data_IF_305573034599
#
_entry.id   IF_305573034599
#
_cell.length_a   1.000
_cell.length_b   1.000
_cell.length_c   1.000
_cell.angle_alpha   90.00
_cell.angle_beta   90.00
_cell.angle_gamma   90.00
#
_symmetry.space_group_name_H-M   'P 1'
#
loop_
_entity.id
_entity.type
_entity.pdbx_description
1 polymer ?
#
# COMPACT_ATOMS: atom_id res chain seq x y z
N UNK A 1 9.60 -23.43 18.10
CA UNK A 1 10.91 -23.81 17.30
C UNK A 1 10.73 -24.01 15.43
N UNK A 2 11.60 -23.83 14.82
CA UNK A 2 10.78 -23.38 13.37
C UNK A 2 10.77 -24.54 12.58
N UNK A 3 9.54 -25.14 11.25
CA UNK A 3 9.69 -26.10 10.62
C UNK A 3 9.58 -25.99 9.70
N UNK A 4 10.64 -25.92 9.21
CA UNK A 4 10.36 -25.49 7.57
C UNK A 4 9.91 -26.64 6.99
N UNK A 5 8.45 -26.61 6.43
CA UNK A 5 8.22 -28.07 5.64
C UNK A 5 9.24 -28.05 4.42
N UNK A 6 10.21 -29.03 5.07
CA UNK A 6 11.18 -29.46 4.05
C UNK A 6 11.02 -30.47 2.75
N UNK A 7 10.92 -29.84 1.57
CA UNK A 7 10.81 -29.93 0.29
C UNK A 7 9.72 -30.79 -0.13
N UNK A 8 9.06 -30.40 -1.11
CA UNK A 8 7.85 -30.72 -2.38
C UNK A 8 9.36 -31.69 -2.82
N UNK A 9 9.08 -33.01 -3.63
CA UNK A 9 9.73 -33.66 -4.97
C UNK A 9 9.54 -32.39 -5.96
N UNK A 10 10.54 -31.81 -6.82
CA UNK A 10 10.42 -31.53 -7.73
C UNK A 10 11.00 -29.92 -8.23
N UNK A 11 11.65 -29.73 -6.99
CA UNK A 11 12.32 -28.29 -7.53
C UNK A 11 11.56 -26.79 -7.24
N UNK A 12 10.49 -26.40 -6.95
CA UNK A 12 9.52 -25.75 -6.76
C UNK A 12 9.89 -25.12 -5.17
N UNK A 13 10.45 -24.07 -5.01
CA UNK A 13 10.59 -23.30 -3.76
C UNK A 13 8.82 -23.13 -3.08
N UNK A 14 8.70 -23.92 -2.12
CA UNK A 14 7.91 -23.36 -1.35
C UNK A 14 7.83 -22.24 -0.49
N UNK A 15 7.01 -21.04 0.04
CA UNK A 15 7.60 -20.23 0.65
C UNK A 15 7.32 -20.76 1.93
N UNK A 16 8.68 -20.48 2.97
CA UNK A 16 8.53 -20.56 4.21
C UNK A 16 7.27 -20.35 5.31
N UNK A 17 6.55 -21.45 5.93
CA UNK A 17 6.06 -21.20 6.54
C UNK A 17 6.08 -21.34 8.38
N UNK A 18 5.85 -20.56 8.84
CA UNK A 18 6.11 -21.05 10.81
C UNK A 18 5.09 -21.71 11.13
N UNK A 19 5.02 -22.61 12.05
CA UNK A 19 4.24 -23.64 12.45
C UNK A 19 4.62 -23.72 14.18
N UNK A 20 4.34 -24.29 14.96
CA UNK A 20 4.54 -24.93 16.45
C UNK A 20 5.37 -26.28 16.44
N UNK A 21 6.35 -26.69 17.41
CA UNK A 21 7.06 -27.17 17.42
C UNK A 21 6.62 -28.06 18.03
N UNK A 22 5.65 -28.25 18.77
CA UNK A 22 5.13 -29.41 19.54
C UNK A 22 3.18 -29.54 18.94
N UNK A 23 3.59 -30.26 17.92
CA UNK A 23 2.29 -30.85 17.17
C UNK A 23 2.44 -31.39 16.06
N UNK A 24 1.55 -31.94 15.11
CA UNK A 24 1.60 -32.83 14.25
C UNK A 24 2.49 -31.41 12.82
N UNK A 25 3.63 -31.57 12.34
CA UNK A 25 3.91 -30.62 12.00
C UNK A 25 2.81 -29.60 10.48
N UNK A 26 1.61 -30.02 10.28
CA UNK A 26 0.45 -29.99 9.78
C UNK A 26 -0.27 -29.27 10.66
N UNK A 27 -0.38 -29.52 11.64
CA UNK A 27 -1.58 -28.65 12.79
C UNK A 27 -0.39 -27.44 13.13
N UNK A 28 -0.93 -26.35 13.10
CA UNK A 28 -0.32 -25.05 13.09
C UNK A 28 -0.79 -23.69 12.10
N UNK A 29 -0.27 -22.65 12.65
CA UNK A 29 -1.00 -21.40 11.69
C UNK A 29 -0.63 -21.45 10.21
N UNK A 30 0.63 -22.28 9.99
CA UNK A 30 1.12 -21.61 8.45
C UNK A 30 1.25 -20.68 7.89
N UNK A 31 1.76 -19.57 8.88
CA UNK A 31 1.79 -17.93 8.32
C UNK A 31 3.40 -17.68 7.59
N UNK A 32 2.84 -16.88 6.59
CA UNK A 32 4.30 -16.30 5.82
C UNK A 32 4.69 -15.56 6.15
N UNK A 33 4.26 -14.50 7.73
CA UNK A 33 4.29 -13.20 8.15
C UNK A 33 5.62 -13.41 9.70
N UNK A 34 5.87 -12.72 9.79
CA UNK A 34 5.86 -12.57 11.61
C UNK A 34 5.51 -11.40 12.55
N UNK A 35 4.75 -10.97 11.51
CA UNK A 35 4.26 -9.69 12.40
C UNK A 35 2.54 -9.61 11.82
N UNK A 36 1.41 -9.65 12.38
CA UNK A 36 -0.14 -9.76 12.08
C UNK A 36 -0.51 -8.83 12.97
N UNK A 37 -1.39 -8.58 12.85
CA UNK A 37 -2.74 -8.36 14.05
C UNK A 37 -3.39 -9.98 14.23
N UNK A 38 -3.97 -10.20 15.11
CA UNK A 38 -4.85 -11.00 15.33
C UNK A 38 -4.07 -12.43 15.55
N UNK A 39 -4.33 -13.68 14.54
CA UNK A 39 -3.53 -14.91 14.91
C UNK A 39 -3.12 -14.95 16.53
N UNK A 40 -4.14 -15.02 17.64
CA UNK A 40 -3.95 -15.02 18.75
C UNK A 40 -3.27 -16.55 19.62
N UNK A 41 -3.20 -17.41 19.04
CA UNK A 41 -2.59 -18.04 19.12
C UNK A 41 -0.47 -18.68 18.69
N UNK A 42 -0.68 -17.97 17.59
CA UNK A 42 0.69 -17.40 17.16
C UNK A 42 1.65 -16.44 17.93
N UNK A 43 0.67 -15.36 18.21
CA UNK A 43 1.06 -14.44 18.75
C UNK A 43 1.58 -15.07 20.64
N UNK A 44 0.87 -15.56 21.03
CA UNK A 44 0.61 -16.28 22.40
C UNK A 44 1.60 -17.11 22.51
N UNK A 45 1.70 -18.17 21.38
CA UNK A 45 3.33 -18.85 21.14
C UNK A 45 4.57 -18.44 20.55
N UNK A 46 4.40 -16.68 20.87
CA UNK A 46 5.22 -16.34 20.30
C UNK A 46 5.72 -15.72 19.27
N UNK A 47 5.33 -16.82 17.66
CA UNK A 47 5.92 -17.05 16.34
C UNK A 47 5.89 -15.51 16.27
N UNK A 48 4.76 -14.96 15.95
CA UNK A 48 4.68 -13.22 15.51
C UNK A 48 4.35 -12.40 16.75
N UNK A 49 4.56 -10.94 16.43
CA UNK A 49 4.14 -10.19 17.22
C UNK A 49 3.28 -8.46 16.17
N UNK A 50 2.25 -8.30 17.15
CA UNK A 50 1.64 -7.21 16.75
C UNK A 50 2.11 -5.98 16.59
N UNK A 51 3.12 -6.10 16.87
CA UNK A 51 3.71 -4.32 17.12
C UNK A 51 4.34 -4.01 15.03
N UNK A 52 3.81 -2.93 14.96
CA UNK A 52 4.07 -2.40 13.87
C UNK A 52 5.55 -1.66 13.72
N UNK A 53 6.61 -1.64 12.69
CA UNK A 53 7.75 -0.56 12.56
C UNK A 53 7.02 0.56 12.29
N UNK A 54 7.33 1.70 12.50
CA UNK A 54 6.80 3.12 12.48
C UNK A 54 8.08 3.81 12.05
N UNK A 55 7.78 4.10 10.79
CA UNK A 55 8.78 5.91 9.62
C UNK A 55 7.97 6.31 9.12
N UNK A 56 8.53 8.12 9.70
CA UNK A 56 8.37 9.25 9.61
C UNK A 56 8.95 9.36 8.20
N UNK A 57 8.42 10.44 7.50
CA UNK A 57 8.81 11.18 6.28
C UNK A 57 8.45 12.34 5.86
N UNK A 58 9.30 13.15 5.65
CA UNK A 58 8.70 14.29 5.58
C UNK A 58 8.42 14.81 4.07
N UNK A 59 7.48 15.22 3.77
CA UNK A 59 7.04 15.33 2.35
C UNK A 59 7.59 16.51 1.55
N UNK A 60 8.08 16.18 0.48
CA UNK A 60 9.13 17.08 -0.57
C UNK A 60 8.56 17.47 -0.94
N UNK A 61 8.75 18.60 -1.75
CA UNK A 61 8.24 19.10 -3.09
C UNK A 61 8.33 18.38 -4.13
N UNK A 62 9.48 17.25 -4.49
CA UNK A 62 9.66 16.36 -5.57
C UNK A 62 8.79 14.87 -5.21
N UNK A 63 8.27 15.13 -3.86
CA UNK A 63 6.99 13.95 -4.16
C UNK A 63 5.85 13.82 -5.07
N UNK A 64 5.69 13.10 -5.65
CA UNK A 64 4.53 13.56 -6.51
C UNK A 64 3.13 12.78 -6.13
N UNK A 65 3.54 11.52 -5.49
CA UNK A 65 2.83 10.66 -4.86
C UNK A 65 2.95 9.63 -4.11
N UNK A 66 1.66 8.54 -3.47
CA UNK A 66 2.35 7.89 -2.83
C UNK A 66 1.29 6.36 -2.75
N UNK A 67 1.93 5.36 -3.48
CA UNK A 67 1.31 3.54 -3.67
C UNK A 67 1.54 2.80 -2.49
N UNK A 68 0.26 2.67 -1.79
CA UNK A 68 -0.11 1.94 -0.70
C UNK A 68 -1.12 0.84 -1.28
N UNK A 69 -0.67 -0.44 -0.93
CA UNK A 69 -0.77 -2.16 -1.99
C UNK A 69 -0.49 -3.23 -1.01
N UNK A 70 -1.63 -4.08 -1.02
CA UNK A 70 -1.25 -5.65 -0.72
C UNK A 70 -0.05 -6.38 -1.37
N UNK A 71 0.50 -7.39 -0.94
CA UNK A 71 1.16 -7.90 -1.60
C UNK A 71 0.38 -8.90 -3.02
N UNK A 72 -0.70 -8.78 -2.99
CA UNK A 72 -1.20 -9.17 -4.63
C UNK A 72 -0.81 -8.29 -5.54
N UNK A 73 -0.50 -6.92 -5.03
CA UNK A 73 -0.14 -5.80 -6.40
C UNK A 73 1.89 -6.22 -6.20
N UNK A 74 2.41 -6.43 -5.18
CA UNK A 74 3.85 -6.55 -4.85
C UNK A 74 4.70 -7.59 -5.48
N UNK A 75 3.90 -8.74 -5.06
CA UNK A 75 4.22 -10.61 -5.38
C UNK A 75 5.02 -10.34 -6.91
N UNK A 76 4.33 -9.58 -8.17
CA UNK A 76 5.29 -9.58 -9.56
C UNK A 76 4.80 -8.41 -10.07
N UNK A 77 4.88 -6.89 -9.09
CA UNK A 77 5.09 -5.92 -9.37
C UNK A 77 6.16 -5.12 -8.37
N UNK A 78 7.84 -4.63 -9.29
CA UNK A 78 8.15 -4.54 -8.50
C UNK A 78 8.35 -2.40 -8.47
N UNK A 79 8.65 -1.84 -7.47
CA UNK A 79 9.06 -0.11 -6.83
C UNK A 79 9.28 0.41 -8.35
N UNK A 80 9.69 0.01 -9.26
CA UNK A 80 9.95 1.10 -10.31
C UNK A 80 8.97 0.80 -11.40
N UNK A 81 8.34 -0.70 -11.66
CA UNK A 81 7.59 -0.67 -12.19
C UNK A 81 6.05 -0.06 -12.05
N UNK A 82 5.76 -0.20 -10.92
CA UNK A 82 4.41 0.54 -9.84
C UNK A 82 4.85 1.75 -10.19
N UNK A 83 5.73 2.67 -9.87
CA UNK A 83 6.20 3.93 -10.13
C UNK A 83 6.32 4.33 -11.17
N UNK A 84 6.60 3.66 -12.17
CA UNK A 84 6.47 3.84 -13.75
C UNK A 84 4.99 4.20 -13.89
N UNK A 85 3.76 3.32 -13.78
CA UNK A 85 3.02 3.00 -14.40
C UNK A 85 1.76 4.43 -13.91
N UNK A 86 2.14 4.55 -12.36
CA UNK A 86 1.44 5.94 -12.08
C UNK A 86 2.13 7.17 -11.90
N UNK A 87 3.18 7.09 -12.63
CA UNK A 87 3.88 8.71 -13.02
C UNK A 87 3.43 8.69 -14.33
N UNK A 88 3.69 7.66 -15.32
CA UNK A 88 2.87 8.14 -16.19
C UNK A 88 1.30 8.34 -16.67
N UNK A 89 0.68 7.33 -15.94
CA UNK A 89 -0.68 8.37 -15.83
C UNK A 89 -0.66 10.10 -15.26
N UNK A 90 -0.06 10.12 -14.11
CA UNK A 90 0.44 11.48 -13.53
C UNK A 90 0.68 12.42 -14.84
N UNK A 91 1.78 12.08 -14.85
CA UNK A 91 2.21 13.11 -16.44
C UNK A 91 1.29 13.30 -17.42
N UNK A 92 -0.02 12.33 -17.58
CA UNK A 92 -1.10 12.34 -18.56
C UNK A 92 -2.41 13.17 -18.25
N UNK A 93 -2.00 13.62 -16.76
CA UNK A 93 -3.36 14.20 -16.07
C UNK A 93 -4.35 13.47 -15.65
N UNK A 94 -3.89 12.38 -15.81
CA UNK A 94 -4.91 11.00 -15.48
C UNK A 94 -4.94 11.30 -14.21
N UNK A 95 -6.60 11.14 -13.53
CA UNK A 95 -6.67 11.12 -11.79
C UNK A 95 -5.88 9.81 -11.18
N UNK A 96 -6.10 9.91 -10.23
CA UNK A 96 -5.29 9.55 -9.07
C UNK A 96 -5.97 7.83 -8.95
N UNK A 97 -7.43 7.81 -9.40
CA UNK A 97 -8.44 6.79 -9.34
C UNK A 97 -7.91 6.16 -10.53
N UNK A 98 -7.90 6.22 -11.35
CA UNK A 98 -7.48 5.41 -13.11
C UNK A 98 -6.53 5.28 -12.93
N UNK A 99 -5.32 6.00 -12.71
CA UNK A 99 -4.13 5.54 -12.20
C UNK A 99 -4.14 3.98 -11.65
N UNK A 100 -4.67 4.09 -10.00
CA UNK A 100 -5.11 2.86 -9.49
C UNK A 100 -5.20 1.85 -9.67
N UNK A 101 -6.40 2.09 -11.09
CA UNK A 101 -6.93 0.91 -11.47
C UNK A 101 -5.87 0.35 -12.49
N UNK A 102 -5.37 1.32 -13.27
CA UNK A 102 -4.13 0.59 -14.16
C UNK A 102 -3.21 -0.02 -13.64
N UNK A 103 -2.85 0.25 -12.01
CA UNK A 103 -2.01 -0.67 -11.22
C UNK A 103 -2.33 -1.92 -11.11
N UNK A 104 -3.70 -1.89 -10.29
CA UNK A 104 -4.54 -2.71 -10.49
C UNK A 104 -4.91 -4.20 -11.62
N UNK A 105 -5.28 -3.46 -12.74
CA UNK A 105 -5.30 -4.33 -14.18
C UNK A 105 -3.45 -5.00 -14.72
N UNK A 106 -2.51 -4.04 -14.93
CA UNK A 106 -1.24 -4.87 -14.68
C UNK A 106 -1.42 -5.88 -13.64
N UNK A 107 -1.06 -5.61 -12.45
CA UNK A 107 -1.10 -6.70 -11.76
C UNK A 107 -1.89 -7.89 -11.58
N UNK A 108 -3.05 -7.76 -11.99
CA UNK A 108 -3.95 -8.85 -12.22
C UNK A 108 -3.53 -9.47 -13.85
N UNK A 109 -2.39 -8.58 -14.94
CA UNK A 109 -2.54 -9.25 -15.61
C UNK A 109 -1.24 -10.12 -15.47
N UNK A 110 0.13 -10.16 -14.52
CA UNK A 110 0.88 -10.21 -14.11
C UNK A 110 0.55 -11.51 -13.26
N UNK A 111 -0.14 -11.69 -12.45
CA UNK A 111 -1.10 -12.85 -11.77
C UNK A 111 -1.35 -13.80 -12.58
N UNK A 112 -2.10 -13.80 -13.78
CA UNK A 112 -2.30 -14.83 -15.12
C UNK A 112 -1.25 -15.10 -15.57
N UNK A 113 -0.37 -14.27 -15.82
CA UNK A 113 1.26 -14.63 -16.60
C UNK A 113 1.97 -15.58 -15.76
N UNK A 114 1.93 -15.34 -14.46
CA UNK A 114 3.10 -16.39 -13.45
C UNK A 114 1.92 -17.75 -12.80
N UNK A 115 0.89 -17.53 -12.48
CA UNK A 115 0.14 -18.46 -11.87
C UNK A 115 -1.05 -18.79 -12.71
N UNK A 116 -1.82 -18.56 -13.58
CA UNK A 116 -2.52 -19.04 -14.88
C UNK A 116 -4.09 -18.04 -14.06
N UNK A 117 -4.74 -19.48 -13.40
CA UNK A 117 -6.13 -19.28 -12.86
C UNK A 117 -5.96 -18.71 -11.72
N UNK A 118 -4.80 -19.12 -10.72
CA UNK A 118 -4.75 -18.16 -9.58
C UNK A 118 -4.38 -16.83 -9.70
N UNK A 119 -4.94 -16.10 -8.23
CA UNK A 119 -4.61 -15.00 -8.25
C UNK A 119 -5.31 -14.63 -6.53
N UNK A 120 -4.19 -13.88 -5.96
CA UNK A 120 -4.76 -13.38 -4.95
C UNK A 120 -5.66 -12.01 -4.81
N UNK A 121 -5.71 -11.40 -3.42
CA UNK A 121 -6.75 -10.62 -3.73
C UNK A 121 -5.85 -8.80 -3.90
N UNK A 122 -5.98 -8.23 -4.77
CA UNK A 122 -5.06 -7.00 -5.50
C UNK A 122 -6.10 -5.99 -4.68
N UNK A 123 -5.13 -5.05 -3.46
CA UNK A 123 -5.48 -4.18 -3.60
C UNK A 123 -4.72 -2.75 -3.11
N UNK A 124 -5.09 -1.58 -3.79
CA UNK A 124 -4.40 -0.55 -3.62
C UNK A 124 -4.68 0.56 -3.71
N UNK A 125 -3.97 1.74 -3.30
CA UNK A 125 -4.22 3.20 -2.93
C UNK A 125 -3.61 3.88 -3.79
N UNK A 126 -3.80 4.85 -4.45
CA UNK A 126 -2.85 5.90 -5.32
C UNK A 126 -3.50 7.35 -4.91
N UNK A 127 -1.99 7.83 -4.04
CA UNK A 127 -2.50 9.03 -3.72
C UNK A 127 -1.45 10.02 -4.37
N UNK A 128 -1.86 11.42 -4.79
CA UNK A 128 -1.61 12.42 -5.66
C UNK A 128 -1.20 13.33 -4.20
N UNK A 129 0.62 13.65 -4.17
CA UNK A 129 0.62 14.51 -3.08
C UNK A 129 0.10 15.94 -2.62
N UNK A 130 0.46 16.62 -4.19
CA UNK A 130 0.51 17.65 -3.86
C UNK A 130 -0.66 17.90 -3.82
N UNK A 131 -2.15 18.28 -4.14
CA UNK A 131 -3.31 18.48 -3.65
C UNK A 131 -3.74 18.24 -2.73
N UNK A 132 -3.15 16.93 -2.10
CA UNK A 132 -3.67 16.76 -0.20
C UNK A 132 -2.53 17.24 0.54
N UNK A 133 -1.26 17.65 0.46
CA UNK A 133 -0.29 18.50 0.97
C UNK A 133 -1.62 20.20 1.31
N UNK A 134 -1.75 20.43 -0.28
CA UNK A 134 -2.60 21.26 0.00
C UNK A 134 -3.79 21.78 0.87
N UNK A 135 -4.60 21.12 0.76
CA UNK A 135 -5.96 20.91 1.88
C UNK A 135 -5.39 20.88 2.92
N UNK A 136 -4.52 19.76 3.32
CA UNK A 136 -4.18 19.96 4.58
C UNK A 136 -3.64 21.10 5.26
N UNK A 137 -3.13 21.50 4.50
CA UNK A 137 -2.29 23.30 4.76
C UNK A 137 -3.08 24.26 5.02
N UNK A 138 -4.59 23.93 4.13
CA UNK A 138 -5.72 25.01 4.41
C UNK A 138 -6.33 24.76 5.28
N UNK A 139 -6.65 22.98 5.73
CA UNK A 139 -7.10 23.01 7.06
C UNK A 139 -6.78 23.34 8.25
N UNK A 140 -5.16 23.13 8.53
CA UNK A 140 -4.52 23.54 9.63
C UNK A 140 -4.27 25.23 9.69
N UNK A 141 -4.39 25.73 8.66
CA UNK A 141 -4.42 27.41 8.76
C UNK A 141 -6.12 27.58 8.33
N UNK A 142 -7.00 27.71 8.70
CA UNK A 142 -8.01 28.14 8.34
C UNK A 142 -8.09 29.98 7.84
N UNK A 143 -7.62 30.85 8.60
CA UNK A 143 -7.46 32.15 8.73
C UNK A 143 -7.25 32.93 7.64
N UNK A 144 -6.16 31.91 6.64
CA UNK A 144 -5.82 32.35 5.01
C UNK A 144 -6.94 32.04 3.95
N UNK A 145 -7.82 31.51 4.00
CA UNK A 145 -8.63 31.04 3.17
C UNK A 145 -9.63 31.77 2.92
N UNK A 146 -9.81 33.12 3.59
CA UNK A 146 -10.96 34.30 3.41
C UNK A 146 -10.41 35.41 2.65
N UNK A 147 -9.99 35.57 1.61
CA UNK A 147 -9.80 36.22 0.59
C UNK A 147 -11.56 37.38 0.64
N UNK A 148 -12.14 38.17 1.36
CA UNK A 148 -13.18 38.60 0.98
C UNK A 148 -12.79 39.79 -0.12
N UNK A 149 -13.14 40.05 -0.95
CA UNK A 149 -13.00 40.82 -2.31
C UNK A 149 -13.59 42.07 -1.15
N UNK A 150 -12.52 43.03 -0.90
CA UNK A 150 -12.59 45.23 -0.09
C UNK A 150 -13.97 44.91 -1.22
N UNK A 151 -15.28 44.81 -1.18
CA UNK A 151 -16.23 45.92 -1.88
C UNK A 151 -15.34 47.72 -1.66
N UNK A 152 -14.92 48.33 -1.98
CA UNK A 152 -14.74 49.47 -1.85
C UNK A 152 -15.95 50.60 -1.75
N UNK A 153 -16.61 50.48 -0.79
CA UNK A 153 -18.12 51.49 -0.46
C UNK A 153 -17.95 52.68 -0.64
N UNK A 154 -18.64 52.89 -2.04
CA UNK A 154 -19.40 54.11 -1.96
C UNK A 154 -18.76 55.58 -1.70
N UNK A 155 -18.30 55.83 -2.91
CA UNK A 155 -18.17 57.49 -2.48
C UNK A 155 -19.29 57.84 -3.27
N UNK A 156 -19.86 58.49 -2.46
CA UNK A 156 -21.41 59.22 -2.74
C UNK A 156 -20.90 60.71 -2.97
N UNK A 157 -20.97 61.57 -4.01
CA UNK A 157 -21.03 63.42 -3.63
C UNK A 157 -21.39 63.54 -4.99
N UNK A 158 -22.56 64.40 -5.13
CA UNK A 158 -23.55 65.39 -6.09
C UNK A 158 -22.02 66.18 -6.33
#
# INVERSE_FOLDING_TARGET
GWVMPSRIEDGDEVPARSYKKEGKPWLGPGLRISRSLGDTEAEEDGLIIARPDVMHHQIQPNDEFLILASDGVWEFIDDAMATAIVGYALDKGVDATQACKMLIMQSALQWRKHEGHYRDDITAYVIYLPPVVEALRNELNPEKGVTTPRLDADSTAP
#
